data_IF_261835470796
#
_entry.id   IF_261835470796
#
_cell.length_a   1.000
_cell.length_b   1.000
_cell.length_c   1.000
_cell.angle_alpha   90.00
_cell.angle_beta   90.00
_cell.angle_gamma   90.00
#
_symmetry.space_group_name_H-M   'P 1'
#
loop_
_entity.id
_entity.type
_entity.pdbx_description
1 polymer ?
#
# COMPACT_ATOMS: atom_id res chain seq x y z
N UNK A 1 0.74 -7.69 5.31
CA UNK A 1 1.22 -6.64 5.41
C UNK A 1 2.49 -6.60 6.21
N UNK A 2 3.46 -5.72 5.93
CA UNK A 2 5.04 -5.79 6.29
C UNK A 2 4.85 -4.74 7.21
N UNK A 3 5.86 -5.13 8.28
CA UNK A 3 6.28 -4.20 9.38
C UNK A 3 7.40 -4.19 9.55
N UNK A 4 8.05 -3.59 9.77
CA UNK A 4 9.57 -2.72 11.13
C UNK A 4 9.27 -2.18 12.39
N UNK A 5 9.13 -2.89 13.21
CA UNK A 5 9.07 -2.80 14.99
C UNK A 5 10.14 -3.15 15.69
N UNK A 6 9.97 -3.05 17.09
CA UNK A 6 10.74 -4.01 18.14
C UNK A 6 10.76 -5.42 18.05
N UNK A 7 10.17 -5.92 17.01
CA UNK A 7 10.24 -7.33 16.73
C UNK A 7 11.12 -7.38 15.74
N UNK A 8 11.48 -6.60 15.10
CA UNK A 8 12.26 -6.35 14.02
C UNK A 8 10.80 -6.91 12.38
N UNK A 9 11.76 -7.10 11.34
CA UNK A 9 10.90 -7.30 10.26
C UNK A 9 10.05 -8.29 9.94
N UNK A 10 8.69 -8.00 10.08
CA UNK A 10 7.52 -9.43 10.04
C UNK A 10 6.30 -9.15 9.21
N UNK A 11 5.65 -9.82 9.11
CA UNK A 11 4.50 -10.23 7.98
C UNK A 11 3.28 -10.18 9.35
N UNK A 12 2.00 -9.51 9.03
CA UNK A 12 1.05 -9.64 10.31
C UNK A 12 -0.04 -10.33 8.92
N UNK A 13 -0.25 -11.47 9.46
CA UNK A 13 -1.45 -12.17 8.46
C UNK A 13 -2.98 -11.86 9.28
N UNK A 14 -3.78 -11.60 8.70
CA UNK A 14 -4.98 -11.42 9.71
C UNK A 14 -5.92 -12.46 8.27
N UNK A 15 -6.68 -13.33 9.42
CA UNK A 15 -7.71 -14.20 9.04
C UNK A 15 -9.12 -14.03 9.55
N UNK A 16 -9.90 -13.87 9.25
CA UNK A 16 -11.42 -13.87 9.10
C UNK A 16 -11.90 -15.42 9.42
N UNK A 17 -12.20 -15.92 10.75
CA UNK A 17 -12.98 -17.20 10.88
C UNK A 17 -14.00 -16.98 11.82
N UNK A 18 -15.31 -17.66 11.00
CA UNK A 18 -16.16 -18.08 11.98
C UNK A 18 -15.74 -19.11 13.44
N UNK A 19 -15.94 -18.80 14.31
CA UNK A 19 -15.79 -19.01 16.13
C UNK A 19 -15.56 -20.28 16.01
N UNK A 20 -16.73 -21.44 15.76
CA UNK A 20 -16.54 -22.59 15.92
C UNK A 20 -14.86 -23.07 15.33
N UNK A 21 -14.50 -22.61 14.31
CA UNK A 21 -13.72 -23.07 13.59
C UNK A 21 -12.31 -22.50 13.61
N UNK A 22 -12.36 -21.51 14.29
CA UNK A 22 -11.10 -20.53 14.67
C UNK A 22 -9.53 -21.72 15.32
N UNK A 23 -10.37 -22.31 16.22
CA UNK A 23 -8.75 -23.50 16.31
C UNK A 23 -8.64 -24.16 15.48
N UNK A 24 -9.33 -24.92 14.53
CA UNK A 24 -9.25 -25.74 13.24
C UNK A 24 -8.42 -24.99 12.29
N UNK A 25 -8.88 -24.11 12.03
CA UNK A 25 -8.37 -22.82 10.90
C UNK A 25 -6.58 -22.42 11.78
N UNK A 26 -7.12 -22.15 12.63
CA UNK A 26 -5.93 -21.64 13.11
C UNK A 26 -4.42 -22.37 13.09
N UNK A 27 -5.13 -23.95 13.70
CA UNK A 27 -3.59 -25.43 13.44
C UNK A 27 -3.17 -25.57 12.27
N UNK A 28 -4.52 -25.11 11.24
CA UNK A 28 -3.87 -25.48 9.49
C UNK A 28 -2.88 -24.32 9.09
N UNK A 29 -3.50 -23.23 9.09
CA UNK A 29 -2.46 -21.60 9.48
C UNK A 29 -1.46 -22.40 9.85
N UNK A 30 -1.29 -22.50 11.37
CA UNK A 30 0.38 -22.34 11.54
C UNK A 30 1.23 -23.59 11.00
N UNK A 31 0.20 -24.71 10.83
CA UNK A 31 1.54 -26.22 10.56
C UNK A 31 1.84 -25.70 8.98
N UNK A 32 0.78 -24.84 8.46
CA UNK A 32 1.40 -24.43 6.72
C UNK A 32 2.68 -23.41 6.62
N UNK A 33 2.49 -22.41 7.72
CA UNK A 33 3.36 -21.21 8.19
C UNK A 33 5.03 -21.71 8.88
N UNK A 34 4.86 -23.14 9.45
CA UNK A 34 5.75 -23.55 10.27
C UNK A 34 6.63 -24.76 8.69
N UNK A 35 6.09 -25.55 8.41
CA UNK A 35 6.67 -25.75 7.16
C UNK A 35 7.31 -25.05 6.50
N UNK A 36 6.88 -24.07 6.28
CA UNK A 36 7.77 -22.57 5.32
C UNK A 36 8.66 -22.55 5.59
N UNK A 37 8.83 -21.32 6.95
CA UNK A 37 9.77 -21.49 7.66
C UNK A 37 10.91 -22.64 7.74
N UNK A 38 10.33 -23.64 8.29
CA UNK A 38 11.77 -24.97 8.57
C UNK A 38 12.05 -25.45 6.73
N UNK A 39 10.97 -24.70 5.82
CA UNK A 39 11.89 -25.28 4.07
C UNK A 39 12.98 -23.91 4.25
N UNK A 40 13.05 -22.70 4.12
CA UNK A 40 13.45 -21.50 4.50
C UNK A 40 14.99 -21.78 5.13
N UNK A 41 14.69 -21.91 6.39
CA UNK A 41 15.82 -22.85 7.19
C UNK A 41 16.81 -23.44 6.39
N UNK A 42 16.19 -24.56 5.96
CA UNK A 42 16.94 -25.71 5.23
C UNK A 42 17.74 -25.15 3.53
N UNK A 43 17.24 -23.60 3.30
CA UNK A 43 17.71 -23.36 1.94
C UNK A 43 18.70 -22.40 2.17
N UNK A 44 18.58 -21.56 3.37
CA UNK A 44 19.73 -20.83 3.89
C UNK A 44 20.78 -21.33 3.99
N UNK A 45 22.00 -21.16 3.47
CA UNK A 45 23.15 -21.90 3.82
C UNK A 45 23.94 -20.98 4.90
N UNK A 46 23.66 -19.55 5.16
CA UNK A 46 23.93 -18.40 5.83
C UNK A 46 22.90 -18.72 7.27
N UNK A 47 23.84 -18.56 8.45
CA UNK A 47 22.81 -18.44 9.26
C UNK A 47 21.90 -17.19 9.73
N UNK A 48 21.07 -17.19 9.68
CA UNK A 48 19.85 -16.27 9.60
C UNK A 48 19.74 -15.22 11.08
N UNK A 49 20.58 -14.53 11.01
CA UNK A 49 20.88 -14.09 12.58
C UNK A 49 19.28 -13.41 12.93
N UNK A 50 18.77 -13.48 12.64
CA UNK A 50 17.13 -12.89 13.28
C UNK A 50 16.32 -14.05 13.47
N UNK A 51 15.32 -13.54 14.68
CA UNK A 51 14.02 -14.66 14.85
C UNK A 51 13.04 -14.97 14.27
N UNK A 52 13.48 -16.30 13.21
CA UNK A 52 12.23 -16.32 12.10
C UNK A 52 11.46 -17.49 13.51
N UNK A 53 10.07 -17.13 13.33
CA UNK A 53 9.16 -17.35 13.99
C UNK A 53 8.31 -16.68 13.84
N UNK A 54 6.57 -17.61 14.24
CA UNK A 54 4.99 -17.35 14.33
C UNK A 54 4.77 -16.87 15.95
N UNK A 55 4.15 -16.10 15.87
CA UNK A 55 3.11 -15.22 17.10
C UNK A 55 2.05 -15.39 16.73
N UNK A 56 0.80 -15.59 17.32
CA UNK A 56 -0.75 -15.81 17.19
C UNK A 56 -0.82 -14.41 18.53
N UNK A 57 -1.73 -13.68 18.07
CA UNK A 57 -2.57 -12.67 18.56
C UNK A 57 -3.83 -12.62 18.02
N UNK A 58 -5.06 -12.21 18.77
CA UNK A 58 -6.30 -11.78 18.94
C UNK A 58 -6.36 -10.50 18.19
N UNK A 59 -7.05 -10.11 17.23
CA UNK A 59 -6.84 -8.91 15.95
C UNK A 59 -7.68 -8.09 16.88
N UNK A 60 -7.46 -7.07 17.21
CA UNK A 60 -7.58 -5.84 17.64
C UNK A 60 -8.13 -4.61 16.81
N UNK A 61 -9.35 -4.10 16.15
CA UNK A 61 -9.33 -3.46 14.87
C UNK A 61 -9.37 -2.12 15.34
N UNK A 62 -9.24 -1.30 14.70
CA UNK A 62 -8.68 0.07 14.69
C UNK A 62 -10.17 0.64 13.90
N UNK A 63 -10.79 0.64 15.46
CA UNK A 63 -12.34 1.69 14.92
C UNK A 63 -12.55 2.78 15.10
N UNK A 64 -11.24 3.72 16.07
CA UNK A 64 -11.31 5.05 16.23
C UNK A 64 -10.84 5.42 14.50
N UNK A 65 -9.89 4.66 14.09
CA UNK A 65 -9.43 5.33 12.95
C UNK A 65 -10.12 5.35 11.97
N UNK A 66 -10.84 4.12 11.73
CA UNK A 66 -12.01 4.06 10.42
C UNK A 66 -13.45 4.60 10.90
N UNK A 67 -13.45 5.47 11.60
CA UNK A 67 -15.09 6.01 12.14
C UNK A 67 -16.05 5.07 12.64
N UNK A 68 -15.68 3.86 13.22
CA UNK A 68 -16.59 3.46 13.77
C UNK A 68 -16.41 1.49 13.40
N UNK A 69 -17.04 0.64 13.77
CA UNK A 69 -17.29 -0.83 13.31
C UNK A 69 -17.51 -0.45 11.71
N UNK A 70 -18.45 -0.04 11.35
CA UNK A 70 -18.89 0.03 10.07
C UNK A 70 -17.96 0.37 9.30
N UNK A 71 -17.10 1.50 9.10
CA UNK A 71 -16.08 1.77 8.19
C UNK A 71 -14.62 0.87 8.48
N UNK A 72 -14.31 0.34 9.88
CA UNK A 72 -13.54 -0.80 9.95
C UNK A 72 -14.35 -1.91 8.91
N UNK A 73 -15.18 -2.41 8.82
CA UNK A 73 -15.84 -3.16 7.59
C UNK A 73 -15.35 -3.20 5.98
N UNK A 74 -15.77 -1.79 6.35
CA UNK A 74 -15.22 -1.48 4.93
C UNK A 74 -13.89 -1.53 4.32
N UNK A 75 -12.84 -1.13 5.51
CA UNK A 75 -11.32 -1.03 5.28
C UNK A 75 -11.49 -2.39 5.53
N UNK A 76 -11.33 -3.07 6.07
CA UNK A 76 -10.92 -4.94 5.85
C UNK A 76 -11.60 -4.88 4.57
N UNK A 77 -12.79 -4.68 4.03
CA UNK A 77 -12.90 -5.40 2.55
C UNK A 77 -12.18 -4.43 2.07
N UNK A 78 -11.46 -3.40 1.74
CA UNK A 78 -10.41 -3.25 1.14
C UNK A 78 -8.71 -3.66 1.19
N UNK A 79 -8.51 -3.95 2.28
CA UNK A 79 -7.44 -4.62 2.91
C UNK A 79 -7.77 -6.36 2.41
N UNK A 80 -8.62 -6.92 2.00
CA UNK A 80 -8.73 -7.67 1.28
C UNK A 80 -8.54 -7.97 -0.07
N UNK A 81 -9.20 -7.07 -0.80
CA UNK A 81 -9.19 -6.73 -2.34
C UNK A 81 -7.40 -6.60 -2.52
N UNK A 82 -6.75 -5.56 -1.53
CA UNK A 82 -5.49 -5.18 -2.16
C UNK A 82 -4.53 -6.52 -1.12
N UNK A 83 -5.09 -7.41 -0.58
CA UNK A 83 -3.97 -8.51 -0.53
C UNK A 83 -4.26 -9.63 -1.53
N UNK A 84 -5.23 -10.00 -2.26
CA UNK A 84 -5.19 -10.73 -3.05
C UNK A 84 -5.17 -10.23 -4.80
N UNK A 85 -5.16 -8.58 -4.82
CA UNK A 85 -4.59 -8.31 -5.97
C UNK A 85 -2.82 -8.16 -5.76
N UNK A 86 -2.37 -7.93 -4.95
CA UNK A 86 -1.30 -7.96 -4.34
C UNK A 86 -0.04 -8.69 -4.43
N UNK A 87 -0.96 -10.66 -4.70
CA UNK A 87 -0.56 -12.02 -4.51
C UNK A 87 -0.80 -11.84 -6.09
N UNK A 88 -1.19 -11.37 -7.21
CA UNK A 88 -1.36 -11.36 -8.36
C UNK A 88 -0.32 -10.71 -9.29
N UNK A 89 0.33 -9.70 -8.51
CA UNK A 89 1.02 -8.40 -8.99
C UNK A 89 2.35 -8.91 -8.70
N UNK A 90 2.93 -10.00 -7.33
CA UNK A 90 3.99 -10.11 -6.66
C UNK A 90 4.85 -10.46 -7.37
N UNK A 91 4.48 -11.25 -8.33
CA UNK A 91 5.80 -11.49 -9.57
C UNK A 91 6.51 -10.88 -9.96
N UNK A 92 5.70 -9.22 -10.08
CA UNK A 92 6.48 -8.47 -11.26
C UNK A 92 7.19 -7.33 -9.54
N UNK A 93 6.85 -7.40 -8.72
CA UNK A 93 7.07 -6.50 -8.03
C UNK A 93 8.35 -6.68 -7.27
N UNK A 94 8.58 -7.68 -7.36
CA UNK A 94 10.80 -8.16 -6.82
C UNK A 94 11.59 -7.27 -8.28
N UNK A 95 10.78 -6.88 -9.50
CA UNK A 95 12.05 -6.11 -10.19
C UNK A 95 11.62 -5.13 -10.46
N UNK A 96 9.72 -4.52 -10.61
CA UNK A 96 9.09 -4.12 -11.31
C UNK A 96 8.40 -2.97 -10.49
N UNK A 97 8.65 -2.66 -9.01
CA UNK A 97 8.10 -2.17 -7.61
C UNK A 97 7.34 -0.90 -7.74
N UNK A 98 8.69 0.18 -8.57
CA UNK A 98 8.30 1.28 -8.57
C UNK A 98 7.79 1.79 -10.34
N UNK A 99 7.85 1.11 -10.80
CA UNK A 99 7.07 1.18 -11.87
C UNK A 99 5.24 0.88 -11.81
N UNK A 100 5.13 -0.41 -11.06
CA UNK A 100 3.70 -0.98 -10.42
C UNK A 100 3.60 0.22 -9.46
N UNK A 101 4.13 0.39 -8.11
CA UNK A 101 3.66 1.72 -7.99
C UNK A 101 2.99 2.81 -8.07
N UNK A 102 3.80 3.83 -9.50
CA UNK A 102 3.51 4.43 -10.44
C UNK A 102 2.11 4.01 -10.75
N UNK A 103 2.13 2.96 -11.78
CA UNK A 103 0.62 2.55 -12.40
C UNK A 103 -0.55 2.65 -11.59
N UNK A 104 0.03 1.90 -10.24
CA UNK A 104 -1.05 1.65 -9.26
C UNK A 104 -1.58 3.35 -8.88
N UNK A 105 -0.71 4.18 -8.52
CA UNK A 105 -1.08 5.38 -8.01
C UNK A 105 -1.74 6.55 -9.07
N UNK A 106 -1.40 6.07 -10.09
CA UNK A 106 -2.12 6.70 -11.62
C UNK A 106 -3.16 6.23 -11.41
N UNK A 107 -3.51 5.18 -11.61
CA UNK A 107 -5.19 4.53 -11.68
C UNK A 107 -5.83 5.13 -10.78
N UNK A 108 -5.41 4.94 -9.77
CA UNK A 108 -6.54 5.25 -8.06
C UNK A 108 -6.82 6.74 -8.46
N UNK A 109 -6.21 7.78 -8.87
CA UNK A 109 -5.88 8.92 -8.42
C UNK A 109 -6.67 9.44 -10.10
N UNK A 110 -6.60 8.73 -11.19
CA UNK A 110 -7.18 9.13 -12.43
C UNK A 110 -8.74 9.44 -12.23
N UNK A 111 -9.93 9.17 -11.05
CA UNK A 111 -11.06 9.30 -11.45
C UNK A 111 -11.45 10.73 -10.66
N UNK A 112 -9.90 11.28 -9.53
CA UNK A 112 -10.25 12.59 -9.10
C UNK A 112 -10.10 13.86 -9.94
N UNK A 113 -10.96 14.77 -9.76
CA UNK A 113 -10.99 16.56 -10.44
C UNK A 113 -9.39 17.13 -10.70
N UNK A 114 -9.26 17.07 -11.59
CA UNK A 114 -7.46 17.31 -11.72
C UNK A 114 -6.94 18.17 -10.76
N UNK A 115 -7.75 19.50 -9.90
CA UNK A 115 -7.25 20.02 -9.02
C UNK A 115 -7.03 19.52 -7.73
N UNK A 116 -7.85 17.86 -7.63
CA UNK A 116 -8.22 17.64 -6.04
C UNK A 116 -6.73 16.39 -6.20
N UNK A 117 -6.62 15.80 -7.71
CA UNK A 117 -5.46 15.29 -7.89
C UNK A 117 -4.31 15.62 -7.84
N UNK A 118 -4.35 16.61 -7.81
CA UNK A 118 -3.03 17.52 -7.99
C UNK A 118 -2.97 18.09 -6.31
N UNK A 119 -3.40 18.68 -5.48
CA UNK A 119 -3.79 18.47 -4.46
C UNK A 119 -3.39 17.27 -3.49
N UNK A 120 -4.22 16.28 -4.29
CA UNK A 120 -3.56 14.63 -3.25
C UNK A 120 -2.67 14.24 -3.57
N UNK A 121 -1.58 14.42 -4.74
CA UNK A 121 -0.16 13.94 -4.84
C UNK A 121 0.64 14.80 -4.35
N UNK A 122 0.25 16.15 -4.53
CA UNK A 122 1.32 17.03 -3.43
C UNK A 122 1.25 16.60 -2.39
N UNK A 123 0.17 16.25 -1.27
CA UNK A 123 0.03 15.92 0.25
C UNK A 123 0.19 14.63 0.57
N UNK A 124 0.40 13.85 -0.43
CA UNK A 124 0.91 12.67 -0.51
C UNK A 124 2.74 12.70 -0.55
N UNK A 125 2.81 12.68 -1.55
CA UNK A 125 4.45 13.42 -1.53
C UNK A 125 5.11 14.13 -0.44
N UNK A 126 4.06 15.16 0.36
CA UNK A 126 4.46 15.50 1.53
C UNK A 126 4.76 15.15 2.57
N UNK A 127 3.50 14.27 2.83
CA UNK A 127 3.62 13.48 4.02
C UNK A 127 4.81 12.42 4.44
N UNK A 128 5.34 11.60 3.19
CA UNK A 128 6.05 10.73 3.18
C UNK A 128 7.65 11.18 2.93
N UNK A 129 7.22 12.35 3.04
CA UNK A 129 9.19 13.32 2.51
C UNK A 129 9.27 14.63 4.16
N UNK A 130 8.51 14.48 4.49
CA UNK A 130 8.24 15.95 5.02
C UNK A 130 7.47 16.18 6.64
N UNK A 131 6.08 15.00 6.13
CA UNK A 131 5.11 14.95 7.22
C UNK A 131 5.57 15.56 8.68
N UNK A 132 4.74 14.75 9.41
CA UNK A 132 4.73 14.51 11.19
C UNK A 132 5.92 14.31 11.67
N UNK A 133 6.69 13.35 10.98
CA UNK A 133 7.91 12.84 11.44
C UNK A 133 9.27 13.49 11.52
N UNK A 134 8.99 14.58 10.87
CA UNK A 134 9.91 15.34 10.95
C UNK A 134 11.50 15.03 10.12
N UNK A 135 11.62 15.29 8.92
CA UNK A 135 12.41 15.36 7.79
C UNK A 135 13.46 16.48 7.49
N UNK A 136 14.84 16.39 7.60
CA UNK A 136 15.92 17.26 7.39
C UNK A 136 15.46 18.57 6.45
N UNK A 137 15.28 19.60 6.76
CA UNK A 137 15.04 20.93 5.71
C UNK A 137 16.06 20.58 4.28
N UNK A 138 15.16 20.86 2.83
CA UNK A 138 16.26 20.37 1.98
C UNK A 138 15.77 19.16 1.75
N UNK A 139 15.28 17.87 1.93
CA UNK A 139 14.55 16.75 1.65
C UNK A 139 13.53 17.04 0.15
N UNK A 140 12.74 17.53 -0.09
CA UNK A 140 12.14 18.08 -1.03
C UNK A 140 13.10 18.17 -2.28
N UNK A 141 14.18 18.90 -2.08
CA UNK A 141 15.43 19.49 -3.40
C UNK A 141 15.65 18.23 -3.16
N UNK A 142 16.21 17.31 -2.32
CA UNK A 142 16.61 15.89 -2.42
C UNK A 142 16.16 15.19 -3.34
N UNK A 143 14.75 15.03 -3.22
CA UNK A 143 14.12 14.05 -4.47
C UNK A 143 13.64 14.54 -5.75
N UNK A 144 13.65 15.63 -6.17
CA UNK A 144 13.60 16.21 -6.79
C UNK A 144 14.70 15.98 -7.87
N UNK A 145 16.41 16.32 -7.08
CA UNK A 145 17.63 15.87 -7.89
C UNK A 145 17.57 14.44 -8.38
N UNK A 146 17.17 13.64 -7.01
CA UNK A 146 16.77 12.10 -7.82
C UNK A 146 15.75 11.53 -8.65
N UNK A 147 15.01 12.53 -8.68
CA UNK A 147 13.89 12.11 -9.47
C UNK A 147 14.85 12.64 -11.20
N UNK A 148 14.98 13.61 -11.09
CA UNK A 148 16.07 14.11 -12.49
C UNK A 148 16.76 13.09 -12.96
N UNK A 149 17.58 12.49 -12.34
CA UNK A 149 18.51 10.95 -12.23
C UNK A 149 17.47 9.94 -12.57
N UNK A 150 16.59 9.68 -12.50
CA UNK A 150 16.14 8.10 -12.85
C UNK A 150 15.34 8.00 -14.22
N UNK A 151 15.81 7.80 -14.73
CA UNK A 151 14.86 7.10 -16.57
C UNK A 151 14.18 7.30 -16.07
N UNK A 152 12.84 6.95 -17.11
CA UNK A 152 11.25 7.92 -17.26
C UNK A 152 10.86 5.61 -16.76
N UNK A 153 10.15 5.91 -15.58
CA UNK A 153 9.45 4.51 -14.86
C UNK A 153 8.41 3.86 -15.06
N UNK A 154 7.76 4.26 -16.66
CA UNK A 154 6.92 3.69 -17.17
C UNK A 154 7.17 2.00 -17.75
N UNK A 155 5.68 1.51 -17.02
CA UNK A 155 5.70 -0.19 -17.47
C UNK A 155 5.83 -0.07 -19.17
N UNK A 156 6.32 -0.44 -19.81
CA UNK A 156 6.29 -0.89 -21.10
C UNK A 156 5.07 -1.88 -20.95
N UNK A 157 3.95 -2.07 -21.60
CA UNK A 157 3.49 -2.96 -21.95
C UNK A 157 3.14 -4.54 -21.53
N UNK A 158 2.60 -4.03 -19.94
CA UNK A 158 2.49 -5.65 -19.54
C UNK A 158 0.72 -5.60 -18.89
N UNK A 159 0.30 -6.10 -20.42
CA UNK A 159 -0.98 -6.07 -20.62
C UNK A 159 -1.89 -7.00 -19.55
N UNK A 160 -1.34 -7.76 -18.46
CA UNK A 160 -1.94 -8.40 -18.09
C UNK A 160 -2.27 -7.77 -16.35
N UNK A 161 -0.78 -6.64 -16.20
CA UNK A 161 -0.70 -6.03 -15.19
C UNK A 161 -1.95 -4.40 -15.12
N UNK A 162 -1.95 -4.07 -16.51
CA UNK A 162 -2.72 -3.08 -16.81
C UNK A 162 -4.24 -3.58 -16.28
N UNK A 163 -4.47 -4.81 -16.45
CA UNK A 163 -5.93 -5.74 -16.78
C UNK A 163 -6.04 -5.59 -15.42
N UNK A 164 -5.29 -6.25 -14.46
CA UNK A 164 -5.01 -6.69 -12.89
C UNK A 164 -5.84 -5.23 -12.20
N UNK A 165 -4.55 -3.65 -12.40
CA UNK A 165 -4.85 -2.17 -11.75
C UNK A 165 -6.02 -1.72 -12.22
N UNK A 166 -6.20 -1.72 -13.62
CA UNK A 166 -7.33 -1.60 -13.89
C UNK A 166 -8.69 -1.93 -13.63
N UNK A 167 -8.83 -3.11 -13.37
CA UNK A 167 -10.20 -3.81 -12.21
C UNK A 167 -9.85 -3.81 -11.05
N UNK A 168 -9.20 -4.04 -10.41
CA UNK A 168 -8.47 -3.38 -9.06
C UNK A 168 -9.02 -2.08 -8.94
N UNK A 169 -8.78 -0.90 -9.51
CA UNK A 169 -8.97 0.61 -9.25
C UNK A 169 -10.21 0.58 -9.47
N UNK A 170 -11.25 -0.28 -10.41
CA UNK A 170 -12.48 -0.22 -10.49
C UNK A 170 -13.33 -0.35 -9.04
N UNK A 171 -12.95 -1.72 -8.34
CA UNK A 171 -13.69 -2.13 -7.34
C UNK A 171 -13.12 -1.31 -6.10
N UNK A 172 -11.65 -0.66 -5.76
CA UNK A 172 -11.54 -0.01 -4.76
C UNK A 172 -12.28 1.48 -5.05
N UNK A 173 -12.76 1.70 -6.55
CA UNK A 173 -13.25 3.22 -6.06
C UNK A 173 -14.67 3.03 -5.97
N UNK A 174 -15.44 1.67 -6.21
CA UNK A 174 -16.80 1.21 -5.92
C UNK A 174 -16.85 0.84 -4.52
N UNK A 175 -15.69 0.90 -3.44
CA UNK A 175 -15.97 -0.09 -1.93
C UNK A 175 -15.87 1.71 -1.81
N UNK A 176 -14.83 2.54 -2.20
CA UNK A 176 -14.62 3.93 -1.72
C UNK A 176 -16.09 4.63 -2.02
N UNK A 177 -16.78 4.72 -2.82
CA UNK A 177 -18.12 5.14 -3.32
C UNK A 177 -19.24 4.95 -2.00
N UNK A 178 -19.39 3.47 -2.15
CA UNK A 178 -20.21 3.18 -0.79
C UNK A 178 -19.81 3.65 0.57
N UNK A 179 -18.51 3.71 0.63
CA UNK A 179 -17.73 4.08 2.20
C UNK A 179 -18.85 5.50 2.34
N UNK A 180 -18.56 6.46 1.42
CA UNK A 180 -18.70 7.65 1.11
C UNK A 180 -20.39 7.57 0.81
N UNK A 181 -21.08 7.24 0.55
CA UNK A 181 -22.48 7.18 0.31
C UNK A 181 -22.96 6.46 1.93
N UNK A 182 -22.50 5.71 2.62
CA UNK A 182 -22.57 5.07 3.78
C UNK A 182 -22.41 6.63 4.91
N UNK A 183 -22.05 7.29 4.63
CA UNK A 183 -21.97 8.52 5.17
C UNK A 183 -21.03 8.01 6.50
N UNK A 184 -19.74 7.55 6.15
CA UNK A 184 -18.81 7.04 6.86
C UNK A 184 -18.24 8.31 7.44
N UNK A 185 -17.71 8.56 8.92
CA UNK A 185 -16.64 9.80 9.41
C UNK A 185 -15.45 10.01 8.72
N UNK A 186 -15.14 8.98 8.15
CA UNK A 186 -13.45 8.94 7.30
C UNK A 186 -13.82 9.68 6.04
N UNK A 187 -13.23 10.50 5.31
CA UNK A 187 -13.08 11.65 4.36
C UNK A 187 -12.61 10.69 3.19
N UNK A 188 -13.40 10.48 1.79
CA UNK A 188 -12.69 9.57 0.49
C UNK A 188 -11.50 9.78 0.18
N UNK A 189 -10.33 10.72 0.59
CA UNK A 189 -9.57 10.90 0.17
C UNK A 189 -8.36 10.62 1.31
N UNK A 190 -8.86 10.88 2.62
CA UNK A 190 -8.18 9.73 3.31
C UNK A 190 -8.33 8.23 3.59
N UNK A 191 -8.84 7.33 3.29
CA UNK A 191 -9.84 6.43 2.67
C UNK A 191 -8.31 5.93 1.34
N UNK A 192 -8.21 6.41 0.15
CA UNK A 192 -7.75 6.70 -0.92
C UNK A 192 -6.01 6.63 -0.26
N UNK A 193 -5.86 7.84 0.21
CA UNK A 193 -4.51 7.76 1.08
C UNK A 193 -4.16 6.27 1.55
N UNK A 194 -4.98 6.04 2.85
CA UNK A 194 -4.42 4.54 3.41
C UNK A 194 -4.20 3.53 2.39
N UNK A 195 -5.22 3.49 1.27
CA UNK A 195 -5.30 2.44 0.83
C UNK A 195 -3.99 2.43 -0.17
N UNK A 196 -4.18 3.64 -0.80
CA UNK A 196 -2.64 3.30 -1.27
C UNK A 196 -1.24 3.00 -1.07
N UNK A 197 -0.50 3.68 0.47
CA UNK A 197 -0.10 3.17 1.04
C UNK A 197 0.04 1.78 1.51
N UNK A 198 -1.15 1.28 2.09
CA UNK A 198 -1.08 -0.21 2.58
C UNK A 198 -1.06 -1.03 1.29
N UNK A 199 -1.46 -0.78 0.15
CA UNK A 199 -0.59 -1.33 -1.07
C UNK A 199 0.59 -1.22 -1.47
N UNK A 200 0.93 -0.45 -1.20
CA UNK A 200 2.22 0.01 -1.92
C UNK A 200 3.13 -0.90 -0.61
N UNK A 201 2.67 -0.75 0.66
CA UNK A 201 3.50 -1.81 1.90
C UNK A 201 3.63 -3.44 1.32
N UNK A 202 2.65 -4.05 0.98
CA UNK A 202 2.36 -5.23 0.33
C UNK A 202 3.32 -5.95 -0.68
N UNK A 203 3.58 -4.56 -1.61
CA UNK A 203 3.99 -4.90 -2.84
C UNK A 203 5.84 -4.75 -1.96
N UNK A 204 6.03 -3.99 -1.47
CA UNK A 204 7.56 -3.94 -0.65
C UNK A 204 8.08 -2.63 -1.05
N UNK A 205 7.21 -1.26 -1.43
CA UNK A 205 7.56 0.03 -1.74
C UNK A 205 7.73 0.76 -0.33
N UNK A 206 8.78 1.42 -0.30
CA UNK A 206 9.27 1.91 0.68
C UNK A 206 8.38 3.55 1.10
N UNK A 207 8.33 3.99 2.01
CA UNK A 207 7.90 5.45 1.80
C UNK A 207 8.94 6.45 1.11
N UNK A 208 9.95 6.19 1.09
CA UNK A 208 10.72 7.00 0.31
C UNK A 208 10.42 7.10 -1.16
N UNK A 209 10.06 5.75 -1.48
CA UNK A 209 9.97 5.23 -3.15
C UNK A 209 8.36 5.20 -3.36
N UNK A 210 7.98 5.79 -2.22
CA UNK A 210 6.08 6.38 -2.48
C UNK A 210 6.21 7.63 -2.38
N UNK A 211 7.37 8.42 -1.72
CA UNK A 211 7.53 9.83 -2.23
C UNK A 211 7.73 10.78 -3.22
N UNK A 212 8.91 9.44 -4.00
CA UNK A 212 9.41 9.90 -5.37
C UNK A 212 8.03 9.99 -5.96
N UNK A 213 7.39 8.47 -6.20
CA UNK A 213 6.58 8.40 -7.07
C UNK A 213 5.12 9.37 -6.85
N UNK A 214 4.89 9.61 -6.09
CA UNK A 214 3.87 10.56 -5.97
C UNK A 214 4.45 12.02 -6.28
N UNK A 215 5.60 12.18 -6.14
CA UNK A 215 6.09 13.98 -6.58
C UNK A 215 6.48 13.92 -8.07
N UNK A 216 6.73 12.64 -8.73
CA UNK A 216 6.89 11.94 -9.94
C UNK A 216 5.62 12.65 -10.57
N UNK A 217 4.60 12.17 -10.28
CA UNK A 217 3.28 12.17 -11.03
C UNK A 217 2.43 13.77 -10.88
N UNK A 218 2.67 14.39 -9.79
CA UNK A 218 2.46 15.61 -9.10
C UNK A 218 3.36 16.80 -10.36
N UNK A 219 4.89 16.77 -10.56
CA UNK A 219 5.18 17.47 -11.63
C UNK A 219 4.69 16.81 -12.77
N UNK A 220 3.92 15.60 -13.38
CA UNK A 220 3.61 15.69 -14.32
C UNK A 220 2.10 16.07 -14.99
N UNK A 221 1.65 16.23 -13.21
CA UNK A 221 0.02 16.62 -13.48
C UNK A 221 -0.07 18.45 -13.55
N UNK A 222 0.71 19.05 -12.99
CA UNK A 222 0.93 20.22 -12.63
C UNK A 222 1.27 20.70 -13.77
N UNK A 223 0.82 22.05 -14.18
CA UNK A 223 1.42 22.74 -14.98
C UNK A 223 1.16 23.80 -14.78
N UNK A 224 2.37 24.65 -14.10
CA UNK A 224 2.65 25.74 -13.44
C UNK A 224 2.41 27.50 -14.31
N UNK A 225 2.13 26.87 -16.17
CA UNK A 225 1.77 28.37 -16.74
C UNK A 225 0.10 28.32 -16.72
N UNK A 226 -0.59 27.88 -15.98
CA UNK A 226 -1.88 27.94 -16.02
C UNK A 226 -2.23 28.64 -14.53
N UNK A 227 -1.84 29.02 -13.39
CA UNK A 227 -1.66 29.60 -12.18
C UNK A 227 -1.35 31.13 -12.65
N UNK A 228 -0.84 31.32 -13.38
CA UNK A 228 -0.35 32.89 -13.98
C UNK A 228 -1.46 33.64 -14.76
N UNK A 229 -2.32 32.98 -15.04
CA UNK A 229 -3.77 34.17 -15.71
C UNK A 229 -4.54 34.02 -14.58
#
# INVERSE_FOLDING_TARGET
MRFIDEFGMHLRLRVRVPAPRASAIGRLVETRIRMFLGAVVKDTAAPFAGHLGLSRSLYAPEVLKYGGYAGTQHAEKLFQLSSETALTLMPYAVSRRLQLARTHLEALTASLPTSQRVSFLHQYAWYWSHGPHGRTPGYAARLDTLLRAQPDTRIAHLDAVHVALDTYARQCRALIDQATAARLRTSRTYLLFQHIHLMHNRLGVTPLEEALTARALWHATYDPKKDSQ
#
